data_IF_967560936447
#
_entry.id   IF_967560936447
#
_cell.length_a   1.000
_cell.length_b   1.000
_cell.length_c   1.000
_cell.angle_alpha   90.00
_cell.angle_beta   90.00
_cell.angle_gamma   90.00
#
_symmetry.space_group_name_H-M   'P 1'
#
loop_
_entity.id
_entity.type
_entity.pdbx_description
1 polymer ?
#
# COMPACT_ATOMS: atom_id res chain seq x y z
N UNK A 1 8.42 -14.43 -0.46
CA UNK A 1 8.11 -12.83 -0.37
C UNK A 1 6.92 -12.04 -0.85
N UNK A 2 5.73 -11.86 -0.42
CA UNK A 2 4.38 -11.35 -1.04
C UNK A 2 5.03 -9.90 -1.60
N UNK A 3 4.77 -9.64 -2.54
CA UNK A 3 4.94 -7.53 -3.16
C UNK A 3 3.67 -7.56 -3.81
N UNK A 4 3.50 -6.10 -4.41
CA UNK A 4 2.61 -6.09 -5.06
C UNK A 4 3.70 -4.61 -5.76
N UNK A 5 3.92 -4.48 -6.84
CA UNK A 5 4.73 -3.78 -7.36
C UNK A 5 3.67 -3.09 -8.57
N UNK A 6 4.05 -1.07 -8.80
CA UNK A 6 3.37 -0.64 -9.19
C UNK A 6 4.75 0.58 -10.18
N UNK A 7 4.31 0.65 -11.37
CA UNK A 7 5.21 0.95 -12.47
C UNK A 7 3.97 2.80 -12.08
N UNK A 8 4.90 3.70 -12.20
CA UNK A 8 4.65 4.97 -12.33
C UNK A 8 5.55 6.30 -13.04
N UNK A 9 5.40 7.28 -12.92
CA UNK A 9 6.66 8.02 -13.98
C UNK A 9 7.38 9.10 -12.64
N UNK A 10 6.78 9.15 -11.59
CA UNK A 10 7.32 9.90 -10.19
C UNK A 10 7.11 8.38 -8.83
N UNK A 11 7.79 7.51 -8.34
CA UNK A 11 7.49 6.92 -7.53
C UNK A 11 7.36 7.32 -6.20
N UNK A 12 8.55 8.20 -5.88
CA UNK A 12 8.53 9.35 -4.58
C UNK A 12 7.21 10.41 -4.65
N UNK A 13 6.62 10.99 -5.64
CA UNK A 13 5.53 11.71 -5.77
C UNK A 13 4.55 10.84 -4.83
N UNK A 14 3.89 9.55 -5.89
CA UNK A 14 3.24 8.55 -5.61
C UNK A 14 3.09 8.59 -3.96
N UNK A 15 4.52 8.13 -3.79
CA UNK A 15 4.49 7.54 -2.35
C UNK A 15 3.57 9.08 -1.35
N UNK A 16 4.26 10.33 -1.75
CA UNK A 16 3.53 11.47 -0.70
C UNK A 16 2.17 11.85 -1.18
N UNK A 17 1.82 11.28 -2.29
CA UNK A 17 0.51 11.79 -2.46
C UNK A 17 -0.92 10.38 -2.01
N UNK A 18 -0.34 9.36 -1.79
CA UNK A 18 -0.84 8.51 -0.68
C UNK A 18 -0.34 8.86 0.34
N UNK A 19 0.67 8.87 0.83
CA UNK A 19 0.27 9.89 2.58
C UNK A 19 -0.62 10.51 2.37
N UNK A 20 -0.52 11.82 1.63
CA UNK A 20 -1.36 12.76 1.71
C UNK A 20 -3.14 12.83 1.83
N UNK A 21 -3.10 11.67 0.95
CA UNK A 21 -5.13 11.48 1.00
C UNK A 21 -5.01 10.52 2.02
N UNK A 22 -4.28 9.69 2.45
CA UNK A 22 -4.71 9.15 3.80
C UNK A 22 -4.58 10.26 5.02
N UNK A 23 -3.74 10.70 5.30
CA UNK A 23 -3.44 12.08 6.52
C UNK A 23 -4.88 13.26 5.98
N UNK A 24 -5.05 13.59 4.89
CA UNK A 24 -5.93 14.38 4.78
C UNK A 24 -8.00 13.69 4.61
N UNK A 25 -7.80 12.00 5.44
CA UNK A 25 -8.74 10.97 5.52
C UNK A 25 -9.56 11.11 4.02
N UNK A 26 -9.39 11.10 3.21
CA UNK A 26 -9.78 10.82 1.79
C UNK A 26 -9.42 9.56 1.04
N UNK A 27 -8.35 9.06 1.79
CA UNK A 27 -8.35 7.08 2.09
C UNK A 27 -8.63 6.68 3.17
N UNK A 28 -10.20 6.58 3.56
CA UNK A 28 -10.46 6.66 5.47
C UNK A 28 -10.05 5.07 5.69
N UNK A 29 -10.15 4.30 5.21
CA UNK A 29 -10.08 2.86 5.52
C UNK A 29 -8.72 2.14 5.53
N UNK A 30 -7.69 3.08 5.59
CA UNK A 30 -6.26 2.80 5.93
C UNK A 30 -5.68 4.09 6.27
N UNK A 31 -4.26 3.32 7.36
CA UNK A 31 -3.61 4.69 8.03
C UNK A 31 -2.17 4.06 7.85
N UNK A 32 -0.99 4.91 8.68
CA UNK A 32 -0.41 5.06 8.21
C UNK A 32 0.60 4.93 9.98
N UNK A 33 1.77 4.29 10.30
CA UNK A 33 2.63 4.70 11.54
C UNK A 33 2.62 5.93 11.66
N UNK A 34 3.07 6.03 12.94
CA UNK A 34 4.21 7.38 13.27
C UNK A 34 4.76 8.06 12.88
N UNK A 35 5.77 6.87 11.68
CA UNK A 35 7.01 6.97 10.75
C UNK A 35 6.82 7.60 9.43
N UNK A 36 5.50 6.99 9.14
CA UNK A 36 4.81 6.95 7.64
C UNK A 36 5.75 5.77 6.98
N UNK A 37 6.32 4.65 7.83
CA UNK A 37 7.26 3.74 7.33
C UNK A 37 6.10 2.32 6.69
N UNK A 38 5.15 2.26 7.44
CA UNK A 38 4.31 1.27 7.42
C UNK A 38 2.56 1.95 7.04
N UNK A 39 2.32 0.78 6.05
CA UNK A 39 1.13 1.48 5.41
C UNK A 39 -0.05 0.14 6.12
N UNK A 40 -1.03 0.76 6.75
CA UNK A 40 -2.44 -0.93 7.23
C UNK A 40 -3.50 -0.39 7.12
N UNK A 41 -4.29 -1.22 6.67
CA UNK A 41 -5.70 -1.04 7.14
C UNK A 41 -6.61 -1.32 8.47
N UNK A 42 -7.09 -0.56 8.46
CA UNK A 42 -7.64 -0.03 9.88
C UNK A 42 -9.22 -1.12 9.89
N UNK A 43 -9.44 -1.95 8.79
CA UNK A 43 -10.72 -2.48 9.30
C UNK A 43 -10.09 -3.76 10.54
N UNK A 44 -11.35 -3.66 11.41
CA UNK A 44 -10.72 -4.61 12.27
C UNK A 44 -10.51 -5.86 12.06
N UNK A 45 -10.89 -6.61 11.51
CA UNK A 45 -10.70 -8.03 10.98
C UNK A 45 -9.27 -7.86 9.88
N UNK A 46 -8.34 -7.01 9.95
CA UNK A 46 -7.40 -7.26 9.21
C UNK A 46 -5.78 -5.79 10.10
N UNK A 47 -6.91 -5.03 11.34
CA UNK A 47 -5.86 -3.97 12.08
C UNK A 47 -4.83 -5.70 12.75
N UNK A 48 -3.79 -4.87 12.94
CA UNK A 48 -2.07 -5.66 13.38
C UNK A 48 -1.92 -7.01 12.58
N UNK A 49 -3.04 -7.42 11.46
CA UNK A 49 -2.53 -8.97 10.57
C UNK A 49 -1.65 -8.62 9.81
N UNK A 50 -1.38 -7.71 9.16
CA UNK A 50 -0.47 -7.08 7.85
C UNK A 50 -0.23 -5.65 7.85
N UNK A 51 0.63 -5.29 7.56
CA UNK A 51 1.03 -4.07 6.79
C UNK A 51 1.98 -4.12 5.91
N UNK A 52 1.91 -2.75 5.33
CA UNK A 52 3.57 -2.72 3.91
C UNK A 52 4.35 -1.72 4.45
N UNK A 53 5.17 -2.00 3.67
CA UNK A 53 6.61 -1.30 3.66
C UNK A 53 6.60 -0.69 2.23
N UNK A 54 7.23 0.35 2.15
CA UNK A 54 7.55 1.26 0.77
C UNK A 54 8.75 0.67 0.46
N UNK A 55 8.85 0.33 -1.20
CA UNK A 55 10.37 0.28 -1.72
C UNK A 55 10.24 1.17 -2.95
N UNK A 56 11.37 2.03 -2.91
CA UNK A 56 11.13 3.08 -4.22
C UNK A 56 12.54 2.14 -5.13
N UNK A 57 12.14 2.62 -6.26
CA UNK A 57 13.24 2.06 -7.29
C UNK A 57 12.77 3.40 -8.52
N UNK A 58 13.56 4.63 -8.33
CA UNK A 58 13.11 5.52 -8.90
C UNK A 58 13.80 5.34 -10.57
N UNK A 59 14.83 4.69 -10.43
CA UNK A 59 15.56 4.20 -12.00
C UNK A 59 14.56 3.60 -13.34
N UNK A 60 14.03 2.64 -12.40
CA UNK A 60 12.40 1.43 -12.96
C UNK A 60 11.49 2.68 -12.97
N UNK A 61 11.77 3.65 -12.16
CA UNK A 61 9.91 4.21 -11.92
C UNK A 61 8.77 3.22 -11.25
N UNK A 62 9.24 2.17 -9.90
CA UNK A 62 9.09 1.28 -9.27
C UNK A 62 8.64 2.00 -8.12
N UNK A 63 7.44 1.85 -7.60
CA UNK A 63 6.68 1.97 -6.50
C UNK A 63 6.26 0.47 -5.53
N UNK A 64 7.18 -0.55 -4.89
CA UNK A 64 7.09 -1.88 -4.55
C UNK A 64 6.57 -1.88 -2.52
N UNK A 65 5.30 -2.73 -2.77
CA UNK A 65 4.71 -2.54 -1.76
C UNK A 65 5.07 -3.95 -1.24
N UNK A 66 5.72 -3.86 -0.15
CA UNK A 66 6.49 -5.44 0.37
C UNK A 66 5.57 -5.52 1.72
N UNK A 67 4.48 -6.81 1.54
CA UNK A 67 3.55 -7.23 2.59
C UNK A 67 4.60 -7.90 3.46
N UNK A 68 4.29 -7.52 4.63
CA UNK A 68 4.81 -7.93 6.31
C UNK A 68 3.40 -8.74 6.91
N UNK A 69 3.67 -9.63 7.14
CA UNK A 69 2.64 -10.30 8.18
C UNK A 69 2.52 -11.18 9.47
N UNK A 70 2.50 -10.25 10.25
CA UNK A 70 2.51 -11.11 11.73
C UNK A 70 1.91 -12.78 12.34
N UNK A 71 1.69 -13.60 10.93
CA UNK A 71 1.00 -15.07 10.82
C UNK A 71 0.22 -15.53 11.54
N UNK A 72 -1.07 -14.62 12.06
CA UNK A 72 -1.85 -14.79 12.96
C UNK A 72 -3.31 -15.02 12.68
N UNK A 73 -3.42 -14.57 11.12
CA UNK A 73 -4.75 -15.00 10.18
C UNK A 73 -4.12 -14.72 8.73
N UNK A 74 -4.57 -16.09 8.11
CA UNK A 74 -4.35 -16.79 7.03
C UNK A 74 -5.73 -15.89 6.10
N UNK A 75 -6.41 -15.58 6.41
CA UNK A 75 -7.63 -14.78 6.09
C UNK A 75 -7.39 -13.48 5.23
N UNK A 76 -6.37 -12.77 6.38
CA UNK A 76 -6.10 -11.32 6.23
C UNK A 76 -5.30 -11.46 5.59
N UNK A 77 -3.95 -12.39 5.63
CA UNK A 77 -2.66 -12.27 4.77
C UNK A 77 -3.56 -12.52 3.25
N UNK A 78 -4.31 -13.66 2.64
CA UNK A 78 -4.87 -13.79 1.88
C UNK A 78 -6.04 -12.22 0.94
N UNK A 79 -6.42 -11.15 1.80
CA UNK A 79 -6.77 -10.30 1.37
C UNK A 79 -5.78 -9.08 1.32
N UNK A 80 -4.88 -9.01 1.61
CA UNK A 80 -4.10 -7.93 2.11
C UNK A 80 -3.17 -7.05 0.66
N UNK A 81 -2.91 -8.21 -0.43
CA UNK A 81 -3.05 -7.72 -1.67
C UNK A 81 -4.10 -6.92 -2.30
N UNK A 82 -5.38 -8.22 -2.42
CA UNK A 82 -6.34 -7.28 -3.38
C UNK A 82 -6.94 -6.44 -2.27
N UNK A 83 -6.93 -5.91 -1.29
CA UNK A 83 -7.18 -5.04 -0.17
C UNK A 83 -6.02 -3.36 -1.21
N UNK A 84 -4.90 -3.84 -1.10
CA UNK A 84 -3.91 -2.54 -1.57
C UNK A 84 -4.25 -2.39 -2.92
N UNK A 85 -4.35 -3.33 -4.09
CA UNK A 85 -5.08 -3.02 -5.62
C UNK A 85 -6.00 -1.99 -5.60
N UNK A 86 -7.27 -2.72 -4.50
CA UNK A 86 -8.76 -2.10 -5.29
C UNK A 86 -8.09 -0.46 -5.01
N UNK A 87 -7.58 -0.04 -3.32
CA UNK A 87 -7.40 1.60 -3.25
C UNK A 87 -6.66 1.66 -3.98
N UNK A 88 -5.28 1.37 -4.30
CA UNK A 88 -4.45 1.89 -5.83
C UNK A 88 -5.25 1.97 -7.03
N UNK A 89 -5.72 1.48 -7.05
CA UNK A 89 -6.95 1.62 -8.59
C UNK A 89 -8.20 2.20 -8.50
N UNK A 90 -8.36 2.65 -7.00
CA UNK A 90 -10.01 3.55 -6.67
C UNK A 90 -9.18 5.03 -6.95
N UNK A 91 -7.88 5.05 -6.22
CA UNK A 91 -7.33 6.56 -6.22
C UNK A 91 -6.42 6.95 -7.01
N UNK A 92 -5.85 6.13 -8.04
CA UNK A 92 -4.59 6.37 -8.60
C UNK A 92 -4.32 5.49 -10.23
N UNK A 93 -5.33 4.98 -10.48
CA UNK A 93 -5.85 4.25 -11.44
C UNK A 93 -5.02 4.70 -12.99
N UNK A 94 -5.06 6.38 -13.49
CA UNK A 94 -4.54 6.94 -13.79
C UNK A 94 -2.97 7.58 -13.90
N UNK A 95 -2.20 7.16 -13.03
CA UNK A 95 -1.37 7.54 -12.82
C UNK A 95 -0.10 6.35 -12.65
N UNK A 96 -0.66 5.28 -12.36
CA UNK A 96 -0.18 3.86 -12.12
C UNK A 96 -0.48 2.82 -12.64
N UNK A 97 0.53 1.74 -12.98
CA UNK A 97 0.24 0.78 -13.82
C UNK A 97 0.47 -0.91 -12.39
N UNK A 98 -0.03 -1.03 -11.97
CA UNK A 98 -0.12 -2.81 -11.06
C UNK A 98 1.05 -3.42 -12.19
N UNK A 99 1.60 -3.98 -11.83
CA UNK A 99 2.79 -4.45 -12.51
C UNK A 99 2.18 -6.27 -11.40
N UNK A 100 2.37 -7.36 -12.20
CA UNK A 100 1.75 -9.13 -11.80
C UNK A 100 2.73 -9.76 -12.16
#
# INVERSE_FOLDING_TARGET
MKKLEVSTKDPLELKEEIEKKILAGKISSWELDENRKLLSHKGQQYRSHFYFEYIIDNDKGILEFLLRTNGTSDFAESKALQLLERMLEAHFSDVIKIIK
#
